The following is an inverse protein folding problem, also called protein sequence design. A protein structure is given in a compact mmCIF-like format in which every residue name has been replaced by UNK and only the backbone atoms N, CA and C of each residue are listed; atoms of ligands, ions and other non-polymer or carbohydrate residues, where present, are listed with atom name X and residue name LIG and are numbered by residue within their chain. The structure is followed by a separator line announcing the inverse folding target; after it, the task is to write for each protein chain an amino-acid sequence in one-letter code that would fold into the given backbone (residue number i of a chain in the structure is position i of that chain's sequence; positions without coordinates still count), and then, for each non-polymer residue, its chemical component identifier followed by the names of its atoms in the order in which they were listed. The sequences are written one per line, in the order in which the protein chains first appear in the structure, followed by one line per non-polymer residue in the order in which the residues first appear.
data_IF_215775592376
#
_entry.id   IF_215775592376
#
_cell.length_a   1.000
_cell.length_b   1.000
_cell.length_c   1.000
_cell.angle_alpha   90.00
_cell.angle_beta   90.00
_cell.angle_gamma   90.00
#
_symmetry.space_group_name_H-M   'P 1'
#
loop_
_entity.id
_entity.type
_entity.pdbx_description
1 polymer ?
#
# COMPACT_ATOMS: atom_id res chain seq x y z
N UNK A 1 -12.14 -5.12 -18.36
CA UNK A 1 -10.72 -4.47 -18.39
C UNK A 1 -10.91 -3.42 -18.33
N UNK A 2 -11.27 -2.78 -19.77
CA UNK A 2 -10.67 -0.92 -19.36
C UNK A 2 -11.99 -0.36 -19.22
N UNK A 3 -13.19 -0.76 -18.88
CA UNK A 3 -14.17 0.32 -17.89
C UNK A 3 -14.09 -0.10 -16.70
N UNK A 4 -13.64 -1.40 -16.28
CA UNK A 4 -13.69 -1.37 -14.81
C UNK A 4 -12.15 -0.76 -14.43
N UNK A 5 -10.81 -0.51 -14.97
CA UNK A 5 -10.21 0.48 -14.79
C UNK A 5 -10.52 1.96 -14.24
N UNK A 6 -11.35 2.45 -15.66
CA UNK A 6 -11.70 4.01 -15.97
C UNK A 6 -13.05 3.90 -14.01
N UNK A 7 -13.77 2.85 -14.21
CA UNK A 7 -14.38 3.03 -12.45
C UNK A 7 -13.62 3.32 -11.11
N UNK A 8 -12.63 2.49 -11.77
CA UNK A 8 -11.80 2.47 -10.42
C UNK A 8 -10.81 3.90 -10.60
N UNK A 9 -10.65 4.38 -11.41
CA UNK A 9 -9.85 5.52 -11.40
C UNK A 9 -10.82 6.88 -10.73
N UNK A 10 -12.55 6.67 -11.51
CA UNK A 10 -13.37 7.92 -11.19
C UNK A 10 -13.13 7.52 -9.77
N UNK A 11 -13.46 6.58 -9.13
CA UNK A 11 -13.70 6.34 -7.63
C UNK A 11 -12.64 7.20 -7.05
N UNK A 12 -11.26 6.87 -7.17
CA UNK A 12 -10.39 7.78 -6.45
C UNK A 12 -10.07 9.55 -6.37
N UNK A 13 -10.63 9.57 -7.76
CA UNK A 13 -10.60 11.03 -8.48
C UNK A 13 -12.30 11.35 -8.10
N UNK A 14 -13.21 11.22 -7.78
CA UNK A 14 -14.26 10.97 -6.94
C UNK A 14 -13.97 12.21 -5.54
N UNK A 15 -13.22 11.76 -4.56
CA UNK A 15 -12.06 12.01 -3.45
C UNK A 15 -11.80 13.34 -3.86
N UNK A 16 -11.68 13.97 -4.99
CA UNK A 16 -11.22 14.97 -5.22
C UNK A 16 -11.92 16.34 -6.01
N UNK A 17 -13.55 15.92 -6.45
CA UNK A 17 -14.21 16.99 -7.37
C UNK A 17 -13.35 17.05 -8.55
N UNK A 18 -12.56 16.01 -9.21
CA UNK A 18 -11.83 16.30 -9.93
C UNK A 18 -12.07 16.42 -11.66
N UNK A 19 -13.06 15.93 -11.53
CA UNK A 19 -13.59 15.97 -13.01
C UNK A 19 -13.32 17.69 -13.71
N UNK A 20 -13.15 17.64 -15.21
CA UNK A 20 -13.06 18.73 -16.39
C UNK A 20 -14.53 19.06 -15.97
N UNK A 21 -14.47 19.98 -15.55
CA UNK A 21 -16.32 19.99 -15.25
C UNK A 21 -16.67 20.97 -16.26
N UNK A 22 -18.10 20.88 -16.18
CA UNK A 22 -18.75 22.09 -17.42
C UNK A 22 -18.30 23.64 -16.86
N UNK A 23 -17.94 23.91 -15.54
CA UNK A 23 -17.29 25.07 -15.37
C UNK A 23 -16.04 25.57 -16.05
N UNK A 24 -15.18 24.65 -15.85
CA UNK A 24 -13.87 25.14 -16.54
C UNK A 24 -14.25 24.95 -17.93
N UNK A 25 -14.94 24.76 -18.54
CA UNK A 25 -15.43 25.16 -19.86
C UNK A 25 -15.89 26.12 -20.60
N UNK A 26 -17.03 26.37 -19.53
CA UNK A 26 -17.67 27.15 -19.36
C UNK A 26 -16.64 28.80 -19.17
N UNK A 27 -15.71 28.88 -18.40
CA UNK A 27 -14.89 29.73 -17.92
C UNK A 27 -13.51 29.86 -19.17
N UNK A 28 -13.51 28.76 -19.82
CA UNK A 28 -12.45 29.27 -21.15
C UNK A 28 -13.47 29.58 -22.48
N UNK A 29 -14.86 29.49 -23.00
CA UNK A 29 -15.50 29.33 -23.63
C UNK A 29 -16.10 30.68 -23.58
N UNK A 30 -16.04 31.94 -22.36
CA UNK A 30 -16.52 32.77 -21.50
C UNK A 30 -15.63 33.81 -21.96
N UNK A 31 -14.41 33.13 -21.69
CA UNK A 31 -12.99 34.10 -21.16
C UNK A 31 -12.54 34.16 -22.60
N UNK A 32 -12.85 33.51 -23.92
CA UNK A 32 -12.52 33.51 -25.09
C UNK A 32 -13.21 33.92 -25.88
N UNK A 33 -14.67 34.34 -25.71
CA UNK A 33 -15.98 35.19 -26.05
C UNK A 33 -15.31 36.74 -25.81
N UNK A 34 -15.04 36.73 -24.13
CA UNK A 34 -15.06 38.29 -23.94
C UNK A 34 -13.59 38.94 -24.86
N UNK A 35 -12.45 38.15 -24.75
CA UNK A 35 -11.29 38.08 -25.62
C UNK A 35 -11.39 38.89 -26.72
N UNK A 36 -12.29 37.95 -27.86
CA UNK A 36 -12.76 38.37 -29.28
C UNK A 36 -13.79 39.25 -29.27
N UNK A 37 -14.32 39.97 -28.13
CA UNK A 37 -15.18 40.87 -28.50
C UNK A 37 -14.73 42.24 -27.99
N UNK A 38 -13.83 42.03 -27.21
CA UNK A 38 -12.92 43.15 -27.13
C UNK A 38 -11.40 43.50 -28.00
N UNK A 39 -11.33 42.49 -29.03
CA UNK A 39 -10.21 42.22 -30.30
C UNK A 39 -11.32 42.98 -31.28
N UNK A 40 -12.47 42.88 -31.14
CA UNK A 40 -13.33 43.36 -31.97
C UNK A 40 -13.53 44.91 -31.65
N UNK A 41 -13.68 45.14 -30.57
CA UNK A 41 -13.61 46.79 -30.13
C UNK A 41 -12.68 47.58 -30.76
N UNK A 42 -11.15 47.13 -30.57
CA UNK A 42 -10.15 47.35 -30.78
C UNK A 42 -9.82 48.07 -31.67
N UNK A 43 -10.65 47.05 -33.22
CA UNK A 43 -10.50 47.06 -34.41
C UNK A 43 -12.07 47.98 -34.84
N UNK A 44 -12.90 47.98 -34.32
CA UNK A 44 -14.11 49.02 -34.80
C UNK A 44 -14.70 49.79 -33.32
N UNK A 45 -14.61 50.29 -32.79
CA UNK A 45 -15.05 50.95 -31.49
C UNK A 45 -16.21 51.32 -31.65
N UNK A 46 -16.85 51.57 -32.52
CA UNK A 46 -18.17 51.91 -32.61
C UNK A 46 -18.43 53.52 -32.68
N UNK A 47 -19.34 54.22 -32.22
CA UNK A 47 -19.61 55.74 -31.82
C UNK A 47 -20.36 55.23 -30.73
N UNK A 48 -20.27 54.55 -29.50
CA UNK A 48 -21.40 54.96 -28.58
C UNK A 48 -20.59 55.79 -27.52
N UNK A 49 -19.35 55.68 -27.58
CA UNK A 49 -18.38 56.43 -26.69
C UNK A 49 -17.43 57.07 -27.53
N UNK A 50 -16.39 58.17 -26.80
CA UNK A 50 -15.44 58.38 -27.14
C UNK A 50 -14.59 57.54 -27.71
N UNK A 51 -14.17 57.53 -29.34
CA UNK A 51 -13.11 55.60 -29.47
C UNK A 51 -11.75 55.61 -28.82
N UNK A 52 -11.24 56.76 -28.51
CA UNK A 52 -10.03 56.20 -27.63
C UNK A 52 -10.33 56.12 -26.54
N UNK A 53 -11.57 56.10 -25.37
CA UNK A 53 -11.92 55.68 -24.65
C UNK A 53 -12.57 54.38 -24.28
N UNK A 54 -13.83 54.17 -25.63
CA UNK A 54 -13.77 52.40 -26.07
C UNK A 54 -12.87 51.47 -26.28
N UNK A 55 -11.76 52.38 -27.03
CA UNK A 55 -10.17 51.20 -27.06
C UNK A 55 -9.53 51.61 -25.75
N UNK A 56 -9.59 51.93 -24.48
CA UNK A 56 -8.86 51.55 -23.21
C UNK A 56 -9.75 50.36 -22.42
N UNK A 57 -10.76 50.43 -22.73
CA UNK A 57 -12.18 49.44 -22.54
C UNK A 57 -12.10 48.58 -23.23
N UNK A 58 -12.13 47.88 -24.22
CA UNK A 58 -11.77 47.00 -25.19
C UNK A 58 -10.16 46.20 -24.92
N UNK A 59 -9.43 47.02 -24.64
CA UNK A 59 -8.12 46.27 -24.51
C UNK A 59 -8.46 46.19 -22.92
N UNK A 60 -8.83 46.50 -22.02
CA UNK A 60 -9.37 45.79 -20.79
C UNK A 60 -9.91 44.60 -20.52
N UNK A 61 -10.79 44.36 -21.53
CA UNK A 61 -12.18 43.51 -21.58
C UNK A 61 -11.07 42.20 -22.65
N UNK A 62 -10.41 42.89 -23.47
CA UNK A 62 -8.90 41.48 -24.10
C UNK A 62 -8.21 41.00 -22.86
N UNK A 63 -7.78 41.89 -21.75
CA UNK A 63 -6.55 41.11 -20.97
C UNK A 63 -7.68 40.09 -20.17
N UNK A 64 -8.76 40.59 -19.50
CA UNK A 64 -9.17 40.31 -18.50
C UNK A 64 -10.19 38.95 -19.33
N UNK A 65 -10.54 38.94 -20.95
CA UNK A 65 -10.71 37.44 -21.04
C UNK A 65 -9.62 36.79 -21.15
N UNK A 66 -8.71 36.83 -21.96
CA UNK A 66 -7.39 36.22 -22.00
C UNK A 66 -6.80 35.90 -20.41
N UNK A 67 -6.74 36.34 -19.77
CA UNK A 67 -6.36 35.68 -18.07
C UNK A 67 -7.54 34.70 -17.81
N UNK A 68 -9.06 35.28 -17.95
CA UNK A 68 -10.32 34.10 -17.41
C UNK A 68 -9.91 32.74 -18.60
N UNK A 69 -9.80 32.87 -19.30
CA UNK A 69 -9.73 31.66 -20.01
C UNK A 69 -8.24 30.89 -19.90
N UNK A 70 -7.16 31.59 -19.97
CA UNK A 70 -5.81 31.17 -19.34
C UNK A 70 -6.29 30.25 -17.79
N UNK A 71 -6.86 30.57 -16.83
CA UNK A 71 -7.40 30.16 -15.78
C UNK A 71 -7.65 28.98 -16.09
N UNK A 72 -9.04 28.55 -16.89
CA UNK A 72 -10.00 27.77 -17.11
C UNK A 72 -9.02 26.87 -17.74
N UNK A 73 -8.21 26.69 -18.26
CA UNK A 73 -7.02 25.84 -19.05
C UNK A 73 -6.26 25.52 -18.08
N UNK A 74 -5.33 26.26 -17.02
CA UNK A 74 -4.49 26.15 -16.33
C UNK A 74 -5.06 24.67 -15.25
N UNK A 75 -6.35 25.34 -14.88
CA UNK A 75 -6.77 24.05 -14.10
C UNK A 75 -7.45 22.97 -14.57
N UNK A 76 -7.95 23.07 -15.71
CA UNK A 76 -8.02 21.65 -16.49
C UNK A 76 -6.93 20.99 -17.02
N UNK A 77 -5.83 21.92 -17.23
CA UNK A 77 -4.45 21.01 -16.95
C UNK A 77 -4.08 20.07 -16.21
N UNK A 78 -4.07 21.07 -15.00
CA UNK A 78 -3.72 19.95 -13.91
C UNK A 78 -4.43 18.94 -13.31
N UNK A 79 -6.01 19.03 -13.84
CA UNK A 79 -6.90 18.32 -13.53
C UNK A 79 -6.21 17.03 -13.94
N UNK A 80 -5.92 17.16 -15.76
CA UNK A 80 -5.35 15.89 -16.78
C UNK A 80 -3.99 15.19 -16.08
N UNK A 81 -2.97 16.21 -15.39
CA UNK A 81 -1.53 15.33 -15.29
C UNK A 81 -2.34 14.82 -13.83
N UNK A 82 -3.16 15.47 -13.02
CA UNK A 82 -3.71 14.28 -11.85
C UNK A 82 -4.03 12.93 -12.48
N UNK A 83 -5.05 12.78 -13.00
CA UNK A 83 -5.53 12.14 -13.69
C UNK A 83 -4.94 10.98 -14.04
N UNK A 84 -3.69 11.69 -14.85
CA UNK A 84 -2.80 11.27 -15.98
C UNK A 84 -1.68 9.81 -15.19
N UNK A 85 -1.59 10.76 -13.75
CA UNK A 85 -0.83 9.75 -12.66
C UNK A 85 -1.13 8.93 -11.90
N UNK A 86 -2.52 9.14 -11.29
CA UNK A 86 -3.53 7.73 -11.35
C UNK A 86 -3.39 7.07 -11.93
N UNK A 87 -4.02 7.14 -13.27
CA UNK A 87 -3.73 5.81 -14.40
C UNK A 87 -2.67 5.39 -14.23
N UNK A 88 -1.32 5.81 -14.67
CA UNK A 88 0.13 5.59 -14.51
C UNK A 88 0.23 4.57 -12.95
N UNK A 89 -0.35 4.94 -11.81
CA UNK A 89 0.23 4.70 -10.54
C UNK A 89 -1.15 2.79 -10.72
N UNK A 90 -2.54 2.86 -11.29
CA UNK A 90 -2.85 2.11 -11.23
C UNK A 90 -2.44 0.71 -12.50
N UNK A 91 -2.00 1.55 -13.43
CA UNK A 91 -1.21 0.46 -14.78
C UNK A 91 -0.05 0.01 -14.04
N UNK A 92 0.68 0.55 -13.11
CA UNK A 92 1.66 -0.04 -12.15
C UNK A 92 1.32 -1.06 -11.27
N UNK A 93 0.10 -0.79 -10.99
CA UNK A 93 -0.35 -1.91 -9.88
C UNK A 93 -0.70 -3.29 -10.13
N UNK A 94 -1.11 -3.58 -11.36
CA UNK A 94 -1.94 -4.45 -12.04
C UNK A 94 -1.30 -5.15 -12.83
N UNK A 95 0.41 -5.42 -13.46
CA UNK A 95 0.77 -5.79 -14.40
C UNK A 95 1.99 -6.67 -14.13
N UNK A 96 2.55 -6.69 -12.23
CA UNK A 96 3.61 -7.54 -12.35
C UNK A 96 3.80 -7.99 -10.95
N UNK A 97 4.45 -9.23 -10.75
CA UNK A 97 4.59 -9.47 -9.19
C UNK A 97 5.65 -8.06 -8.59
N UNK A 98 4.87 -7.70 -7.18
CA UNK A 98 4.95 -6.70 -6.84
C UNK A 98 6.48 -6.96 -6.02
N UNK A 99 7.24 -6.10 -6.79
CA UNK A 99 8.69 -6.10 -6.91
C UNK A 99 9.44 -5.27 -5.52
N UNK A 100 7.63 -4.67 -4.98
CA UNK A 100 8.57 -3.66 -4.06
C UNK A 100 8.32 -4.70 -2.56
N UNK A 101 7.43 -5.53 -3.05
CA UNK A 101 7.52 -6.65 -1.47
C UNK A 101 8.74 -7.30 -1.72
N UNK A 102 8.58 -8.11 -3.09
CA UNK A 102 9.78 -9.05 -2.89
C UNK A 102 11.37 -8.23 -2.66
N UNK A 103 11.18 -7.34 -2.90
CA UNK A 103 12.75 -6.37 -2.09
C UNK A 103 12.64 -6.13 -0.73
N UNK A 104 11.71 -5.62 -0.01
CA UNK A 104 11.07 -6.09 0.93
C UNK A 104 11.41 -7.02 2.07
N UNK A 105 10.84 -8.10 1.79
CA UNK A 105 11.37 -9.53 1.87
C UNK A 105 12.32 -9.97 1.46
N UNK A 106 13.37 -9.13 0.88
CA UNK A 106 14.36 -9.73 0.71
C UNK A 106 15.50 -9.20 1.52
N UNK A 107 15.20 -7.77 1.52
CA UNK A 107 16.65 -7.10 2.36
C UNK A 107 16.06 -7.13 4.04
N UNK A 108 14.68 -7.57 4.56
CA UNK A 108 14.38 -8.19 6.00
C UNK A 108 13.91 -9.51 6.08
N UNK A 109 14.83 -10.67 5.47
CA UNK A 109 14.57 -11.88 5.60
C UNK A 109 14.76 -12.65 7.12
N UNK A 110 14.96 -11.81 7.77
CA UNK A 110 15.27 -12.02 9.70
C UNK A 110 14.14 -11.62 10.19
N UNK A 111 13.15 -10.56 9.99
CA UNK A 111 12.17 -10.48 10.38
C UNK A 111 11.23 -11.09 9.91
N UNK A 112 10.97 -11.20 8.82
CA UNK A 112 9.62 -12.90 8.00
C UNK A 112 10.32 -14.23 8.73
N UNK A 113 11.55 -14.38 9.14
CA UNK A 113 11.94 -15.98 10.16
C UNK A 113 11.36 -15.19 11.10
N UNK A 114 11.15 -14.39 12.53
CA UNK A 114 10.88 -14.05 13.42
C UNK A 114 9.24 -13.92 13.36
N UNK A 115 8.21 -13.90 12.33
CA UNK A 115 7.14 -13.88 11.76
C UNK A 115 6.60 -15.76 12.03
N UNK A 116 7.92 -16.44 11.45
CA UNK A 116 7.60 -17.85 11.35
C UNK A 116 7.62 -18.85 12.83
N UNK A 117 8.61 -17.91 13.62
CA UNK A 117 8.91 -18.06 14.92
C UNK A 117 7.69 -17.53 15.66
N UNK A 118 6.65 -16.69 15.87
CA UNK A 118 6.07 -16.62 16.29
C UNK A 118 4.46 -17.13 15.76
N UNK A 119 4.35 -17.44 14.80
CA UNK A 119 3.03 -18.42 14.42
C UNK A 119 3.23 -19.53 14.61
N UNK A 120 4.92 -20.35 14.60
CA UNK A 120 4.60 -21.73 15.72
C UNK A 120 4.65 -21.95 16.90
N UNK A 121 5.04 -20.37 17.91
CA UNK A 121 4.56 -20.24 18.97
C UNK A 121 3.41 -19.86 19.32
N UNK A 122 2.20 -19.40 18.65
CA UNK A 122 0.77 -18.85 18.52
C UNK A 122 0.57 -20.31 18.44
N UNK A 123 0.48 -21.53 17.33
CA UNK A 123 0.10 -22.76 17.19
C UNK A 123 0.57 -23.32 18.50
N UNK A 124 1.41 -23.27 19.36
CA UNK A 124 2.09 -24.10 20.76
C UNK A 124 1.23 -23.92 21.58
N UNK A 125 0.17 -22.64 21.42
CA UNK A 125 -0.03 -22.00 22.66
C UNK A 125 -0.96 -23.21 23.44
N UNK A 126 -1.87 -24.14 22.44
CA UNK A 126 -3.13 -24.81 23.09
C UNK A 126 -2.57 -26.00 23.63
N UNK A 127 -1.16 -26.26 23.72
CA UNK A 127 -0.09 -27.52 23.32
C UNK A 127 -0.41 -28.45 22.26
N UNK A 128 -1.45 -28.51 21.05
CA UNK A 128 -1.11 -29.44 20.26
C UNK A 128 -1.68 -28.75 19.03
N UNK A 129 -0.34 -28.52 17.99
CA UNK A 129 -0.20 -27.79 16.43
C UNK A 129 -1.29 -29.02 15.87
N UNK A 130 -2.85 -28.46 15.41
CA UNK A 130 -4.01 -29.42 14.62
C UNK A 130 -3.46 -29.20 13.15
N UNK A 131 -4.16 -30.17 11.94
CA UNK A 131 -3.72 -30.20 10.57
C UNK A 131 -3.77 -29.38 9.73
N UNK A 132 -4.75 -28.36 10.12
CA UNK A 132 -4.93 -27.15 9.54
C UNK A 132 -3.47 -26.32 10.01
N UNK A 133 -3.22 -25.41 10.85
CA UNK A 133 -2.54 -24.74 11.38
C UNK A 133 -0.86 -25.93 10.65
N UNK A 134 -0.90 -26.72 11.17
CA UNK A 134 0.53 -27.59 10.36
C UNK A 134 0.80 -27.38 8.61
N UNK A 135 -0.68 -26.57 8.19
CA UNK A 135 -0.56 -26.66 6.64
C UNK A 135 -0.23 -25.36 6.11
N UNK A 136 -0.68 -24.55 7.32
CA UNK A 136 -0.65 -22.85 6.82
C UNK A 136 0.96 -22.87 7.06
N UNK A 137 1.65 -23.21 8.01
CA UNK A 137 3.31 -23.60 8.70
C UNK A 137 3.67 -23.52 7.54
N UNK A 138 3.38 -24.87 7.23
CA UNK A 138 4.17 -25.12 5.76
C UNK A 138 4.16 -24.42 4.31
N UNK A 139 2.87 -23.47 4.14
CA UNK A 139 2.99 -22.63 3.10
C UNK A 139 4.20 -21.56 3.61
N UNK A 140 4.14 -21.14 4.82
CA UNK A 140 5.45 -20.10 5.55
C UNK A 140 6.44 -20.50 4.81
N UNK A 141 6.42 -21.54 5.31
CA UNK A 141 7.76 -22.69 5.21
C UNK A 141 8.49 -22.47 3.53
N UNK A 142 7.41 -23.09 2.84
CA UNK A 142 7.91 -22.81 1.61
C UNK A 142 7.90 -21.65 0.78
N UNK A 143 7.78 -20.50 1.45
CA UNK A 143 7.40 -19.32 0.61
C UNK A 143 8.66 -18.65 1.48
N UNK A 144 9.38 -18.99 2.55
CA UNK A 144 10.31 -18.19 2.97
C UNK A 144 11.75 -19.15 2.65
N UNK A 145 11.40 -20.37 2.15
CA UNK A 145 12.52 -21.29 1.67
C UNK A 145 13.10 -21.86 2.39
N UNK A 146 12.62 -22.29 3.48
CA UNK A 146 13.17 -22.77 5.02
C UNK A 146 13.15 -24.37 4.45
N UNK A 147 14.05 -24.86 5.01
CA UNK A 147 13.93 -26.47 4.93
C UNK A 147 13.22 -27.32 5.72
N UNK A 148 12.68 -28.45 5.92
CA UNK A 148 11.82 -29.16 6.85
C UNK A 148 13.00 -29.53 8.17
N UNK A 149 14.40 -29.62 7.65
CA UNK A 149 15.06 -29.30 9.27
C UNK A 149 15.21 -27.60 10.07
N UNK A 150 15.06 -27.13 9.27
CA UNK A 150 15.15 -25.44 9.70
C UNK A 150 13.91 -25.51 10.78
N UNK A 151 12.83 -25.50 9.68
CA UNK A 151 11.86 -25.56 10.47
C UNK A 151 11.34 -26.87 11.80
N UNK A 152 11.81 -27.35 11.90
CA UNK A 152 11.45 -28.37 12.80
C UNK A 152 12.66 -27.93 14.13
N UNK A 153 13.70 -27.72 13.89
CA UNK A 153 13.79 -27.00 14.79
C UNK A 153 13.27 -25.62 15.86
N UNK A 154 12.95 -24.70 14.87
CA UNK A 154 12.28 -23.60 15.20
C UNK A 154 10.59 -23.96 15.85
N UNK A 155 10.29 -25.36 15.17
CA UNK A 155 8.57 -25.70 15.98
C UNK A 155 9.29 -26.48 17.42
N UNK A 156 10.15 -27.09 17.60
CA UNK A 156 10.97 -27.25 19.07
C UNK A 156 11.05 -26.17 20.11
N UNK A 157 11.50 -25.05 19.07
CA UNK A 157 11.82 -23.85 20.09
C UNK A 157 10.78 -23.17 20.73
N UNK A 158 9.83 -23.22 19.65
CA UNK A 158 9.04 -22.46 19.82
C UNK A 158 7.60 -23.26 20.93
N UNK A 159 8.05 -25.17 20.93
CA UNK A 159 7.35 -25.68 21.74
C UNK A 159 7.59 -25.54 23.30
N UNK A 160 8.98 -25.31 23.36
CA UNK A 160 9.79 -25.25 24.93
C UNK A 160 9.49 -23.71 25.20
N UNK A 161 9.70 -22.98 24.45
CA UNK A 161 9.30 -21.56 24.70
C UNK A 161 7.77 -21.11 25.31
N UNK A 162 6.84 -21.31 24.58
CA UNK A 162 5.15 -21.31 25.11
C UNK A 162 5.46 -22.33 26.27
N UNK A 163 5.52 -23.59 26.22
CA UNK A 163 5.77 -24.55 27.74
C UNK A 163 6.51 -24.10 28.66
N UNK A 164 7.44 -23.34 28.63
CA UNK A 164 8.04 -22.24 29.26
C UNK A 164 8.08 -21.46 29.91
N UNK A 165 6.87 -20.68 29.43
CA UNK A 165 6.12 -19.39 29.76
C UNK A 165 5.17 -19.12 31.36
N UNK A 166 5.18 -20.27 31.56
CA UNK A 166 4.91 -20.43 32.91
C UNK A 166 5.13 -20.77 33.97
N UNK A 167 6.68 -21.28 33.97
CA UNK A 167 7.38 -21.75 34.84
C UNK A 167 7.43 -23.05 34.83
N UNK A 168 6.59 -23.44 34.57
CA UNK A 168 6.50 -25.51 34.83
C UNK A 168 6.11 -25.86 33.44
N UNK A 169 6.97 -26.89 33.34
CA UNK A 169 6.66 -27.56 32.02
C UNK A 169 5.92 -28.97 32.39
N UNK A 170 4.64 -29.61 31.97
CA UNK A 170 3.92 -30.21 33.18
C UNK A 170 4.78 -31.63 32.02
N UNK A 171 3.86 -32.82 32.53
CA UNK A 171 4.53 -34.41 32.20
C UNK A 171 3.63 -34.47 30.65
N UNK A 172 2.54 -33.63 30.36
CA UNK A 172 1.90 -33.57 29.14
C UNK A 172 2.36 -32.75 27.80
N UNK A 173 3.34 -31.48 28.20
CA UNK A 173 4.23 -30.82 27.54
C UNK A 173 5.33 -30.97 26.86
N UNK A 174 6.22 -31.79 27.86
CA UNK A 174 7.39 -32.69 27.78
C UNK A 174 7.14 -33.72 26.91
N UNK A 175 6.12 -34.50 26.84
CA UNK A 175 5.77 -35.61 25.95
C UNK A 175 5.44 -34.89 24.50
N UNK A 176 5.01 -33.88 24.25
CA UNK A 176 4.72 -32.93 23.25
C UNK A 176 6.03 -32.87 22.48
N UNK A 177 6.63 -31.91 23.73
CA UNK A 177 8.25 -31.27 23.34
C UNK A 177 9.17 -32.62 22.45
N UNK A 178 9.23 -33.95 23.05
CA UNK A 178 9.55 -34.70 22.51
C UNK A 178 9.32 -35.52 21.65
N UNK A 179 7.98 -35.49 21.32
CA UNK A 179 7.24 -35.82 20.18
C UNK A 179 8.13 -35.12 18.48
N UNK A 180 7.65 -34.03 19.15
CA UNK A 180 8.21 -32.86 18.17
C UNK A 180 9.88 -32.68 17.37
N UNK A 181 10.47 -32.98 19.07
CA UNK A 181 11.98 -33.48 18.82
C UNK A 181 12.42 -34.72 17.85
N UNK A 182 11.48 -35.37 18.00
CA UNK A 182 12.02 -36.81 17.47
C UNK A 182 11.46 -36.64 15.75
N UNK A 183 10.65 -35.60 15.42
CA UNK A 183 9.93 -35.51 14.06
C UNK A 183 11.36 -34.57 13.70
N UNK A 184 12.03 -33.74 14.36
CA UNK A 184 13.10 -32.95 13.90
C UNK A 184 14.52 -33.64 14.18
N UNK A 185 14.55 -34.93 14.33
CA UNK A 185 16.06 -35.25 14.31
C UNK A 185 16.73 -35.22 15.33
N UNK A 186 16.35 -33.81 16.39
CA UNK A 186 17.38 -33.77 17.21
C UNK A 186 17.78 -34.47 18.47
N UNK A 187 19.25 -34.09 19.04
CA UNK A 187 19.30 -34.90 19.90
C UNK A 187 18.71 -34.34 21.30
N UNK A 188 18.43 -35.45 22.04
CA UNK A 188 17.72 -35.71 23.56
C UNK A 188 18.65 -34.74 24.31
N UNK A 189 19.91 -34.66 24.31
CA UNK A 189 21.04 -33.84 25.34
C UNK A 189 20.94 -32.30 24.68
N UNK A 190 20.71 -31.94 23.82
CA UNK A 190 19.93 -30.24 22.80
C UNK A 190 18.56 -30.19 23.61
N UNK A 191 17.64 -30.39 23.68
CA UNK A 191 16.45 -30.75 23.85
C UNK A 191 16.19 -30.14 25.43
N UNK A 192 17.01 -30.80 25.86
CA UNK A 192 16.89 -30.93 27.71
C UNK A 192 17.93 -29.42 27.99
N UNK A 193 19.01 -29.27 27.48
CA UNK A 193 19.68 -28.23 27.39
C UNK A 193 18.77 -26.80 27.02
N UNK A 194 18.37 -26.61 25.81
CA UNK A 194 17.16 -25.17 25.70
C UNK A 194 16.17 -25.29 26.60
N UNK A 195 15.31 -26.99 26.93
CA UNK A 195 14.73 -26.75 28.32
C UNK A 195 14.77 -26.05 29.61
N UNK A 196 16.12 -26.24 30.12
CA UNK A 196 16.91 -26.10 31.52
C UNK A 196 17.08 -24.43 30.56
N UNK A 197 17.33 -24.21 30.13
CA UNK A 197 18.09 -23.01 29.48
C UNK A 197 16.74 -21.43 29.50
N UNK A 198 15.89 -22.37 28.72
CA UNK A 198 14.21 -21.30 29.06
C UNK A 198 13.30 -21.06 30.24
N UNK A 199 13.63 -22.19 31.21
CA UNK A 199 13.05 -22.28 32.50
C UNK A 199 14.22 -21.41 33.47
N UNK A 200 15.26 -21.17 33.32
CA UNK A 200 16.54 -20.15 33.81
C UNK A 200 16.34 -19.22 34.03
N UNK A 201 15.65 -18.99 32.59
CA UNK A 201 15.08 -17.18 32.20
C UNK A 201 13.83 -17.08 32.30
N UNK A 202 12.86 -18.00 32.26
CA UNK A 202 11.42 -17.58 33.13
C UNK A 202 11.58 -17.38 34.63
N UNK A 203 12.36 -17.75 35.22
CA UNK A 203 12.35 -17.69 36.77
C UNK A 203 13.21 -16.06 36.86
N UNK A 204 13.57 -15.65 35.99
CA UNK A 204 15.13 -14.27 36.08
C UNK A 204 14.32 -13.28 35.66
N UNK A 205 12.80 -12.64 35.60
CA UNK A 205 12.19 -12.22 35.01
C UNK A 205 10.67 -11.89 35.95
#
# INVERSE_FOLDING_TARGET
MSDDMEAMVEERLSVFDDEPDLNDWVEVMCGAAMAVLGIFHLIEPGELVNPDVMRWFAAAVTAAGAVWAGHGLKDMAVKEVRRSIALLEMANADTGVDTGLIRDVLLNQEAYQEFLVHAYESAWEDGVISEEEMKELKSFQEALGITDEEAAEMSVKAAIKSAAADGEITDQEAKSIDKAAQAAKMKPDDVSKAVTEELDKAEKK
#
